data_IF_126758884677
#
_entry.id   IF_126758884677
#
_cell.length_a   1.000
_cell.length_b   1.000
_cell.length_c   1.000
_cell.angle_alpha   90.00
_cell.angle_beta   90.00
_cell.angle_gamma   90.00
#
_symmetry.space_group_name_H-M   'P 1'
#
loop_
_entity.id
_entity.type
_entity.pdbx_description
1 polymer ?
#
# COMPACT_ATOMS: atom_id res chain seq x y z
N UNK A 1 2.41 21.02 -5.82
CA UNK A 1 3.17 19.61 -5.97
C UNK A 1 3.54 19.20 -6.86
N UNK A 2 2.77 18.06 -7.56
CA UNK A 2 2.62 17.69 -9.29
C UNK A 2 3.23 18.13 -10.31
N UNK A 3 2.18 19.53 -10.15
CA UNK A 3 2.72 20.55 -11.60
C UNK A 3 3.69 21.13 -11.15
N UNK A 4 4.01 21.60 -10.04
CA UNK A 4 5.96 21.91 -10.04
C UNK A 4 6.83 20.55 -10.07
N UNK A 5 6.25 19.36 -9.67
CA UNK A 5 7.32 17.99 -10.29
C UNK A 5 6.90 18.17 -11.69
N UNK A 6 6.29 18.22 -12.53
CA UNK A 6 6.06 17.80 -14.02
C UNK A 6 6.75 19.11 -14.69
N UNK A 7 7.09 20.74 -13.96
CA UNK A 7 7.72 21.28 -14.84
C UNK A 7 9.11 21.48 -14.37
N UNK A 8 9.73 20.91 -13.52
CA UNK A 8 10.92 20.68 -13.21
C UNK A 8 11.62 19.56 -13.58
N UNK A 9 10.94 18.37 -13.82
CA UNK A 9 11.69 17.23 -14.39
C UNK A 9 11.06 17.24 -16.00
N UNK A 10 10.61 18.57 -16.03
CA UNK A 10 10.04 18.24 -18.25
C UNK A 10 9.16 17.42 -18.39
N UNK A 11 8.43 16.51 -17.80
CA UNK A 11 7.40 15.36 -17.31
C UNK A 11 7.46 14.90 -16.77
N UNK A 12 6.48 13.89 -16.76
CA UNK A 12 6.47 12.59 -15.28
C UNK A 12 5.76 11.12 -16.21
N UNK A 13 6.75 10.21 -16.16
CA UNK A 13 6.07 8.99 -16.46
C UNK A 13 5.29 7.79 -15.72
N UNK A 14 5.72 8.22 -14.35
CA UNK A 14 5.18 7.53 -12.83
C UNK A 14 5.23 8.73 -12.05
N UNK A 15 3.88 7.99 -11.41
CA UNK A 15 3.65 8.57 -10.30
C UNK A 15 3.72 7.40 -9.03
N UNK A 16 4.46 7.36 -8.01
CA UNK A 16 3.99 6.46 -6.81
C UNK A 16 3.25 7.48 -5.42
N UNK A 17 2.37 6.60 -5.13
CA UNK A 17 1.54 6.99 -3.91
C UNK A 17 2.38 6.20 -2.53
N UNK A 18 3.21 6.63 -1.99
CA UNK A 18 4.10 6.06 -1.05
C UNK A 18 3.55 6.36 0.06
N UNK A 19 3.44 8.01 0.24
CA UNK A 19 3.29 9.08 1.50
C UNK A 19 1.86 8.32 2.32
N UNK A 20 2.30 8.18 3.95
CA UNK A 20 1.03 6.93 4.38
C UNK A 20 1.16 7.55 5.91
N UNK A 21 0.10 8.06 6.86
CA UNK A 21 -0.01 7.43 8.07
C UNK A 21 -0.70 6.58 8.59
N UNK A 22 0.30 5.91 10.11
CA UNK A 22 -0.02 4.69 10.79
C UNK A 22 -0.41 5.11 12.00
N UNK A 23 -1.10 5.29 12.42
CA UNK A 23 -1.56 5.08 13.68
C UNK A 23 -2.40 4.64 14.10
N UNK A 24 -2.26 3.84 15.58
CA UNK A 24 -2.88 3.05 16.25
C UNK A 24 -4.80 3.41 16.88
N UNK A 25 -5.58 3.07 16.53
CA UNK A 25 -6.79 3.03 17.03
C UNK A 25 -7.97 1.80 16.83
N UNK A 26 -8.86 2.16 17.28
CA UNK A 26 -9.66 0.88 17.28
C UNK A 26 -11.49 1.56 16.94
N UNK A 27 -12.48 0.74 17.04
CA UNK A 27 -14.12 1.29 17.07
C UNK A 27 -14.19 2.28 18.02
N UNK A 28 -13.84 1.37 19.38
CA UNK A 28 -14.35 2.06 20.42
C UNK A 28 -13.85 3.68 21.27
N UNK A 29 -12.37 4.06 20.50
CA UNK A 29 -11.27 5.13 20.67
C UNK A 29 -10.78 5.57 19.29
N UNK A 30 -11.47 5.56 18.59
CA UNK A 30 -10.97 6.53 17.51
C UNK A 30 -11.59 7.70 17.63
N UNK A 31 -10.61 9.01 17.20
CA UNK A 31 -11.51 10.13 17.30
C UNK A 31 -11.45 10.77 15.21
N UNK A 32 -12.62 11.37 15.36
CA UNK A 32 -12.71 11.89 14.13
C UNK A 32 -11.43 12.66 13.03
N UNK A 33 -10.49 12.94 14.26
CA UNK A 33 -9.80 14.43 13.42
C UNK A 33 -8.50 12.98 12.67
N UNK A 34 -8.12 11.53 14.00
CA UNK A 34 -7.19 10.77 13.18
C UNK A 34 -8.10 9.94 12.32
N UNK A 35 -9.45 9.59 12.71
CA UNK A 35 -10.00 9.32 11.09
C UNK A 35 -9.52 10.03 9.81
N UNK A 36 -10.17 11.18 10.04
CA UNK A 36 -9.85 12.21 8.84
C UNK A 36 -8.37 12.15 8.13
N UNK A 37 -7.52 12.27 9.14
CA UNK A 37 -6.07 12.18 8.76
C UNK A 37 -6.02 11.07 8.17
N UNK A 38 -6.17 9.55 8.44
CA UNK A 38 -5.93 8.57 7.76
C UNK A 38 -6.32 8.52 6.15
N UNK A 39 -7.52 9.35 5.98
CA UNK A 39 -8.46 8.99 4.94
C UNK A 39 -7.76 10.48 3.97
N UNK A 40 -7.45 11.70 4.29
CA UNK A 40 -6.93 12.73 4.15
C UNK A 40 -5.82 12.24 3.25
N UNK A 41 -4.82 11.59 4.29
CA UNK A 41 -3.21 11.22 3.43
C UNK A 41 -3.32 10.09 2.46
N UNK A 42 -3.80 9.10 3.58
CA UNK A 42 -3.54 7.38 2.31
C UNK A 42 -4.45 6.96 1.13
N UNK A 43 -5.44 8.38 1.44
CA UNK A 43 -6.92 8.28 -0.31
C UNK A 43 -7.05 9.33 -0.43
N UNK A 44 -7.62 10.15 0.13
CA UNK A 44 -8.00 11.63 -0.71
C UNK A 44 -6.34 11.98 -1.28
N UNK A 45 -5.38 12.00 -0.78
CA UNK A 45 -4.12 12.78 -1.81
C UNK A 45 -3.52 12.26 -2.74
N UNK A 46 -4.03 10.35 -2.84
CA UNK A 46 -3.44 9.63 -3.83
C UNK A 46 -4.40 10.13 -5.27
N UNK A 47 -5.67 9.54 -4.98
CA UNK A 47 -6.92 10.17 -5.76
C UNK A 47 -7.14 11.60 -6.37
N UNK A 48 -6.66 12.60 -5.80
CA UNK A 48 -6.16 13.71 -6.16
C UNK A 48 -4.94 13.93 -7.34
N UNK A 49 -3.54 13.19 -7.03
CA UNK A 49 -2.31 13.43 -7.22
C UNK A 49 -3.07 12.19 -8.67
N UNK A 50 -3.12 11.13 -8.78
CA UNK A 50 -4.05 10.86 -9.82
C UNK A 50 -4.59 11.05 -10.76
N UNK A 51 -5.55 11.72 -10.38
CA UNK A 51 -6.14 12.65 -11.44
C UNK A 51 -5.93 13.78 -12.22
N UNK A 52 -4.73 14.51 -11.47
CA UNK A 52 -3.56 15.41 -11.60
C UNK A 52 -2.80 15.25 -12.72
N UNK A 53 -2.06 14.00 -12.21
CA UNK A 53 -1.36 13.17 -13.41
C UNK A 53 -1.86 13.10 -14.53
N UNK A 54 -3.03 12.28 -14.77
CA UNK A 54 -3.98 12.03 -15.90
C UNK A 54 -3.81 13.67 -16.56
N UNK A 55 -4.23 14.40 -16.25
CA UNK A 55 -4.23 15.97 -16.95
C UNK A 55 -3.22 16.27 -17.18
N UNK A 56 -2.01 16.34 -16.72
CA UNK A 56 -0.89 16.52 -16.86
C UNK A 56 0.02 15.64 -18.04
N UNK A 57 -0.03 14.44 -18.21
CA UNK A 57 0.40 13.66 -19.03
C UNK A 57 -0.54 13.55 -20.65
N UNK A 58 -1.59 14.44 -20.57
CA UNK A 58 -2.63 13.82 -21.20
C UNK A 58 -2.82 12.95 -22.32
N UNK A 59 -2.21 12.86 -23.28
CA UNK A 59 -2.50 11.05 -24.83
C UNK A 59 -1.33 10.70 -24.25
N UNK A 60 -0.07 10.68 -23.09
CA UNK A 60 1.18 9.81 -23.12
C UNK A 60 1.01 8.99 -22.04
N UNK A 61 1.82 7.76 -21.88
CA UNK A 61 1.56 6.47 -21.43
C UNK A 61 1.93 6.71 -20.01
N UNK A 62 1.49 6.28 -19.16
CA UNK A 62 1.74 6.38 -17.54
C UNK A 62 1.84 5.50 -16.99
N UNK A 63 2.31 5.31 -15.62
CA UNK A 63 1.92 4.56 -14.87
C UNK A 63 1.98 5.26 -13.20
N UNK A 64 0.77 4.24 -12.75
CA UNK A 64 0.41 5.09 -11.10
C UNK A 64 0.70 3.48 -10.21
N UNK A 65 1.41 3.79 -9.39
CA UNK A 65 1.60 2.70 -8.50
C UNK A 65 1.42 3.12 -7.05
N UNK A 66 0.08 2.48 -6.13
CA UNK A 66 0.02 2.72 -4.81
C UNK A 66 0.97 1.51 -3.45
N UNK A 67 1.06 2.54 -2.87
CA UNK A 67 1.91 1.75 -1.98
C UNK A 67 0.80 1.19 -0.65
N UNK A 68 -0.08 -0.04 -0.44
CA UNK A 68 -0.96 0.02 0.24
C UNK A 68 -0.80 -0.77 1.60
N UNK A 69 -1.15 -2.21 2.09
CA UNK A 69 -0.55 -2.79 3.41
C UNK A 69 -1.28 -4.46 3.03
N UNK A 70 -0.84 -5.01 3.55
CA UNK A 70 -1.11 -6.37 3.84
C UNK A 70 -2.02 -6.67 4.92
N UNK A 71 -2.49 -5.75 5.01
CA UNK A 71 -3.72 -5.69 6.14
C UNK A 71 -4.82 -5.53 5.63
N UNK A 72 -5.30 -5.45 3.63
CA UNK A 72 -6.40 -5.13 3.22
C UNK A 72 -6.80 -6.42 3.12
N UNK A 73 -5.85 -7.59 2.98
CA UNK A 73 -6.37 -9.04 3.02
C UNK A 73 -6.17 -9.71 4.62
N UNK A 74 -5.56 -9.73 5.29
CA UNK A 74 -5.40 -9.54 6.70
C UNK A 74 -6.42 -8.99 7.91
N UNK A 75 -7.29 -8.78 8.15
CA UNK A 75 -8.01 -7.73 8.86
C UNK A 75 -7.78 -7.90 10.58
N UNK A 76 -7.75 -7.14 10.78
CA UNK A 76 -7.88 -6.85 12.51
C UNK A 76 -8.31 -5.95 13.36
N UNK A 77 -9.00 -5.84 14.75
CA UNK A 77 -9.93 -4.82 15.23
C UNK A 77 -8.23 -3.60 15.52
N UNK A 78 -7.41 -3.90 15.60
CA UNK A 78 -6.59 -2.67 15.73
C UNK A 78 -6.20 -1.92 14.45
N UNK A 79 -5.95 -0.75 14.21
CA UNK A 79 -5.67 0.61 12.92
C UNK A 79 -6.93 0.67 12.48
N UNK A 80 -7.57 1.00 13.00
CA UNK A 80 -9.63 0.92 12.46
C UNK A 80 -9.23 1.90 11.37
N UNK A 81 -8.87 3.05 11.47
CA UNK A 81 -9.06 4.43 10.81
C UNK A 81 -8.07 4.07 9.24
N UNK A 82 -6.48 3.45 9.50
CA UNK A 82 -5.77 3.19 8.67
C UNK A 82 -5.95 2.53 7.66
N UNK A 83 -6.43 0.78 8.46
CA UNK A 83 -7.03 -0.33 7.62
C UNK A 83 -8.25 0.07 7.00
N UNK A 84 -9.08 0.86 7.17
CA UNK A 84 -10.00 1.56 6.00
C UNK A 84 -9.28 2.33 4.79
N UNK A 85 -8.66 3.11 5.49
CA UNK A 85 -8.36 4.23 4.84
C UNK A 85 -6.98 3.37 3.10
N UNK A 86 -6.67 2.26 3.97
CA UNK A 86 -5.57 0.97 2.86
C UNK A 86 -6.56 0.53 2.15
N UNK A 87 -7.58 -0.30 2.65
CA UNK A 87 -8.67 -0.86 1.89
C UNK A 87 -9.39 -0.15 0.49
N UNK A 88 -9.92 1.31 1.38
CA UNK A 88 -9.87 2.00 0.06
C UNK A 88 -9.21 2.55 -0.81
N UNK A 89 -8.00 2.43 -0.57
CA UNK A 89 -6.72 2.42 -1.74
C UNK A 89 -6.70 1.48 -2.63
N UNK A 90 -6.36 0.42 -2.03
CA UNK A 90 -6.79 -1.06 -2.79
C UNK A 90 -7.88 -0.80 -3.87
N UNK A 91 -9.54 -0.32 -3.42
CA UNK A 91 -10.02 -0.80 -4.75
C UNK A 91 -10.10 0.49 -5.53
N UNK A 92 -9.54 2.06 -5.03
CA UNK A 92 -8.84 3.15 -5.75
C UNK A 92 -7.99 2.63 -6.96
N UNK A 93 -7.31 1.80 -6.18
CA UNK A 93 -6.09 0.90 -7.30
C UNK A 93 -7.16 0.66 -8.60
N UNK A 94 -7.57 -0.77 -8.13
CA UNK A 94 -8.87 -1.15 -9.32
C UNK A 94 -9.70 -0.50 -10.08
N UNK A 95 -10.51 0.52 -9.53
CA UNK A 95 -11.50 1.58 -10.20
C UNK A 95 -10.63 2.44 -10.89
N UNK A 96 -9.44 3.13 -10.51
CA UNK A 96 -8.61 3.86 -11.45
C UNK A 96 -8.02 3.12 -12.79
N UNK A 97 -7.68 1.82 -12.39
CA UNK A 97 -6.62 1.20 -13.66
C UNK A 97 -7.87 1.10 -14.62
N UNK A 98 -9.40 0.72 -14.46
CA UNK A 98 -10.15 0.58 -15.53
C UNK A 98 -10.79 2.14 -16.38
N UNK A 99 -10.41 2.82 -15.22
CA UNK A 99 -11.04 4.42 -16.11
C UNK A 99 -9.97 5.18 -16.88
N UNK A 100 -8.59 4.95 -16.68
CA UNK A 100 -7.27 5.38 -16.74
C UNK A 100 -6.74 4.59 -18.32
N UNK A 101 -6.67 3.33 -18.48
CA UNK A 101 -6.75 2.21 -19.58
C UNK A 101 -6.95 3.11 -21.20
N UNK A 102 -6.58 3.04 -21.93
CA UNK A 102 -5.50 2.38 -22.14
C UNK A 102 -3.79 2.56 -21.89
N UNK A 103 -4.55 4.32 -21.48
CA UNK A 103 -3.14 4.79 -21.23
C UNK A 103 -1.90 5.03 -20.25
N UNK A 104 -3.00 4.82 -19.13
CA UNK A 104 -2.48 4.93 -17.83
C UNK A 104 -2.78 3.07 -16.81
N UNK A 105 -1.29 2.97 -16.66
CA UNK A 105 -1.80 1.30 -16.03
C UNK A 105 -1.61 1.67 -14.76
N UNK A 106 -2.25 1.19 -13.61
CA UNK A 106 -2.54 1.80 -12.03
C UNK A 106 -2.75 0.48 -11.35
N UNK A 107 -1.56 -0.07 -10.74
CA UNK A 107 -0.98 -1.11 -10.04
C UNK A 107 -0.77 -0.71 -8.62
N UNK A 108 -0.87 -1.49 -7.37
CA UNK A 108 -0.40 -1.55 -5.89
C UNK A 108 0.80 -2.89 -5.67
N UNK A 109 1.63 -2.16 -4.63
CA UNK A 109 1.90 -3.05 -3.76
C UNK A 109 1.58 -3.12 -2.86
N UNK A 110 2.03 -4.44 -2.44
CA UNK A 110 1.13 -4.35 -0.43
C UNK A 110 2.39 -5.52 0.61
N UNK A 111 3.02 -4.15 0.96
CA UNK A 111 4.40 -4.71 1.80
C UNK A 111 3.77 -4.85 3.16
N UNK A 112 4.73 -6.14 3.65
CA UNK A 112 4.54 -6.86 4.76
C UNK A 112 5.58 -6.04 5.81
N UNK A 113 6.07 -6.53 6.77
CA UNK A 113 7.11 -6.05 7.74
C UNK A 113 8.38 -5.48 7.54
N UNK A 114 8.41 -4.28 6.54
CA UNK A 114 9.71 -3.69 5.92
C UNK A 114 10.65 -2.79 7.07
N UNK A 115 10.12 -2.11 7.46
CA UNK A 115 10.95 -0.96 8.53
C UNK A 115 10.03 -0.87 9.92
N UNK A 116 10.60 -1.27 10.74
CA UNK A 116 10.17 -0.40 12.52
C UNK A 116 9.50 0.55 12.09
N UNK A 117 8.55 0.85 13.05
CA UNK A 117 7.81 2.16 13.45
C UNK A 117 8.45 2.37 14.03
N UNK A 118 8.12 4.24 14.98
CA UNK A 118 8.75 4.78 15.73
C UNK A 118 7.95 3.97 17.15
N UNK A 119 7.13 3.40 17.43
CA UNK A 119 6.39 2.58 18.41
C UNK A 119 6.80 1.11 18.68
N UNK A 120 7.52 0.78 18.04
CA UNK A 120 8.02 -0.33 18.09
C UNK A 120 9.91 -0.97 18.71
N UNK A 121 9.96 -1.78 19.38
CA UNK A 121 11.49 -1.93 19.78
C UNK A 121 12.09 -2.85 18.65
N UNK A 122 13.22 -3.14 18.62
CA UNK A 122 13.58 -4.15 17.46
C UNK A 122 13.35 -5.58 18.06
N UNK A 123 12.87 -5.30 19.66
CA UNK A 123 12.50 -6.92 20.05
C UNK A 123 11.71 -7.74 18.94
N UNK A 124 10.31 -6.16 19.43
CA UNK A 124 9.20 -6.69 18.80
C UNK A 124 9.07 -6.77 17.29
N UNK A 125 9.97 -5.75 16.66
CA UNK A 125 10.04 -5.79 15.29
C UNK A 125 10.34 -7.65 14.67
N UNK A 126 11.80 -7.71 15.19
CA UNK A 126 12.19 -9.54 14.74
C UNK A 126 11.17 -10.10 15.43
N UNK A 127 10.08 -10.18 16.52
CA UNK A 127 9.55 -10.93 16.68
C UNK A 127 7.78 -11.05 15.63
N UNK A 128 7.51 -10.05 15.48
CA UNK A 128 7.01 -9.97 14.24
C UNK A 128 6.98 -10.51 13.06
N UNK A 129 8.22 -9.89 12.01
CA UNK A 129 8.89 -11.04 11.09
C UNK A 129 8.90 -12.27 11.15
N UNK A 130 9.56 -12.85 12.44
CA UNK A 130 10.31 -14.22 12.47
C UNK A 130 8.91 -14.93 13.11
N UNK A 131 7.48 -14.53 13.11
CA UNK A 131 6.54 -15.52 13.35
C UNK A 131 5.27 -15.25 11.80
N UNK A 132 5.90 -15.09 10.78
CA UNK A 132 5.07 -14.73 9.78
C UNK A 132 5.53 -15.82 8.81
N UNK A 133 5.20 -16.67 7.83
CA UNK A 133 5.81 -17.54 6.85
C UNK A 133 6.86 -18.24 6.67
N UNK A 134 7.45 -16.70 5.91
CA UNK A 134 8.86 -17.05 5.46
C UNK A 134 9.60 -16.92 6.62
N UNK A 135 9.83 -16.53 7.66
CA UNK A 135 10.61 -16.10 8.86
C UNK A 135 11.49 -14.61 7.99
N UNK A 136 11.24 -13.90 7.45
CA UNK A 136 11.78 -13.16 7.11
C UNK A 136 11.43 -11.39 7.01
N UNK A 137 12.19 -10.40 7.54
CA UNK A 137 12.17 -9.09 6.86
C UNK A 137 11.78 -9.23 5.42
N UNK A 138 10.47 -8.37 5.01
CA UNK A 138 10.73 -7.49 3.59
C UNK A 138 12.07 -6.41 3.54
N UNK A 139 12.94 -6.46 2.94
CA UNK A 139 14.03 -5.45 2.73
C UNK A 139 13.27 -4.96 1.85
N UNK A 140 13.60 -2.87 2.04
CA UNK A 140 13.44 -2.57 1.03
C UNK A 140 13.77 -2.14 -0.14
N UNK A 141 14.36 -2.89 -0.87
CA UNK A 141 15.11 -3.39 -2.08
C UNK A 141 14.06 -4.55 -2.58
N UNK A 142 13.34 -4.98 -1.65
CA UNK A 142 12.28 -5.83 -2.62
C UNK A 142 11.15 -5.16 -3.03
N UNK A 143 11.04 -4.58 -1.96
CA UNK A 143 9.49 -3.55 -2.34
C UNK A 143 10.11 -2.64 -3.37
N UNK A 144 11.39 -2.12 -3.80
CA UNK A 144 11.90 -1.08 -5.18
C UNK A 144 11.74 -2.02 -6.13
N UNK A 145 12.17 -3.02 -6.24
CA UNK A 145 12.09 -4.49 -7.50
C UNK A 145 10.93 -4.43 -7.78
N UNK A 146 9.55 -4.84 -6.75
CA UNK A 146 8.49 -4.74 -7.25
C UNK A 146 7.99 -3.53 -7.98
N UNK A 147 8.28 -2.45 -7.51
CA UNK A 147 7.59 -1.43 -8.03
C UNK A 147 8.58 -0.91 -9.18
N UNK A 148 9.91 -1.50 -9.51
CA UNK A 148 10.53 -1.88 -11.02
C UNK A 148 9.62 -2.35 -11.70
N UNK A 149 9.69 -3.66 -11.27
CA UNK A 149 8.66 -4.77 -12.14
C UNK A 149 7.74 -4.05 -12.75
N UNK A 150 6.47 -3.64 -11.93
CA UNK A 150 5.19 -3.14 -12.67
C UNK A 150 5.45 -1.41 -13.01
N UNK A 151 6.57 -0.98 -13.01
CA UNK A 151 6.77 0.22 -14.42
C UNK A 151 7.39 -0.40 -15.48
N UNK A 152 8.32 -1.63 -15.69
CA UNK A 152 8.86 -2.19 -17.26
C UNK A 152 7.59 -2.83 -17.80
N UNK A 153 7.07 -3.93 -16.99
CA UNK A 153 5.78 -4.91 -17.16
C UNK A 153 4.70 -3.72 -17.84
N UNK A 154 4.17 -3.85 -18.91
CA UNK A 154 3.40 -2.76 -19.84
C UNK A 154 1.86 -3.66 -19.98
N UNK A 155 2.23 -4.88 -19.62
CA UNK A 155 0.50 -5.54 -19.88
C UNK A 155 0.29 -6.07 -18.30
N UNK A 156 0.68 -5.35 -17.31
CA UNK A 156 -0.18 -5.72 -15.79
C UNK A 156 -0.65 -4.02 -15.00
N UNK A 157 -2.11 -3.92 -14.90
CA UNK A 157 -2.97 -3.31 -14.57
C UNK A 157 -4.36 -3.56 -13.88
N UNK A 158 -4.22 -3.00 -12.98
CA UNK A 158 -5.48 -3.14 -11.92
C UNK A 158 -5.25 -4.70 -10.57
N UNK A 159 -3.56 -4.87 -10.78
CA UNK A 159 -2.82 -5.42 -9.67
C UNK A 159 -2.56 -5.23 -8.80
N UNK A 160 -2.82 -5.83 -7.51
CA UNK A 160 -2.00 -5.96 -6.27
C UNK A 160 -0.84 -7.00 -5.96
N UNK A 161 0.90 -6.97 -5.47
CA UNK A 161 1.78 -7.46 -5.66
C UNK A 161 1.66 -7.28 -4.27
N UNK A 162 1.57 -8.68 -3.56
CA UNK A 162 1.74 -8.53 -2.00
C UNK A 162 3.48 -9.06 -1.96
N UNK A 163 4.44 -8.46 -1.12
CA UNK A 163 5.79 -8.48 -0.58
C UNK A 163 5.32 -8.47 0.57
N UNK A 164 4.85 -9.48 1.06
CA UNK A 164 4.79 -9.44 2.52
C UNK A 164 5.35 -10.95 3.34
N UNK A 165 6.11 -11.39 2.82
CA UNK A 165 6.80 -12.97 3.52
C UNK A 165 5.86 -13.47 3.61
N UNK A 166 4.47 -13.82 3.03
CA UNK A 166 3.24 -14.62 3.55
C UNK A 166 2.70 -14.02 5.08
N UNK A 167 2.86 -12.81 5.30
CA UNK A 167 2.51 -12.43 6.46
C UNK A 167 0.68 -12.04 6.60
N UNK A 168 -0.17 -11.93 5.13
CA UNK A 168 -1.25 -12.29 4.80
C UNK A 168 -2.11 -13.60 5.41
N UNK A 169 -1.31 -14.56 4.47
CA UNK A 169 -1.89 -16.02 4.43
C UNK A 169 -1.39 -16.63 6.35
N UNK A 170 -1.01 -15.88 7.19
CA UNK A 170 -0.63 -16.70 8.62
C UNK A 170 -1.79 -16.87 9.43
N UNK A 171 -2.54 -17.51 9.43
CA UNK A 171 -3.41 -18.24 10.61
C UNK A 171 -3.06 -18.88 11.96
N UNK A 172 -3.74 -18.94 12.64
CA UNK A 172 -3.29 -19.75 13.78
C UNK A 172 -4.47 -19.69 14.76
N UNK A 173 -5.26 -20.84 14.77
CA UNK A 173 -6.75 -20.86 15.82
C UNK A 173 -6.13 -21.90 16.90
N UNK A 174 -6.92 -21.80 17.60
CA UNK A 174 -6.48 -22.53 18.95
C UNK A 174 -7.00 -23.67 18.91
N UNK A 175 -7.82 -24.49 17.85
CA UNK A 175 -8.63 -25.75 18.21
C UNK A 175 -7.24 -26.46 16.89
N UNK A 176 -6.24 -25.80 16.40
CA UNK A 176 -5.08 -26.17 15.35
C UNK A 176 -4.28 -26.09 15.88
N UNK A 177 -3.38 -25.68 16.74
CA UNK A 177 -2.34 -25.04 17.59
C UNK A 177 -1.83 -26.30 18.16
N UNK A 178 -1.08 -26.97 18.02
CA UNK A 178 -0.31 -28.46 18.41
C UNK A 178 -0.74 -29.39 18.70
N UNK A 179 -2.34 -29.31 17.51
CA UNK A 179 -3.43 -30.83 17.38
C UNK A 179 -2.46 -31.16 16.38
N UNK A 180 -2.28 -32.76 16.88
CA UNK A 180 -1.81 -33.90 15.29
C UNK A 180 -3.46 -34.55 15.04
N UNK A 181 -3.71 -34.46 13.69
CA UNK A 181 -4.70 -35.03 13.29
C UNK A 181 -4.09 -36.48 12.71
#
# INVERSE_FOLDING_TARGET
LIKDAFNKMKGLDCLINNASVFENDDLLNFSEKSFLKHININLKAPSILSSKFKKLIKKNEGCIINIIDQRVEKLTPFFFSYTLSKSSLATLTKITAMKLGPNIRVNAISPGPTLKNKRQTESHFKKQWKSILLKKQVAVDNICEGVKFLIKNKNITGEIINIDSGQRLAWKTPDIINVKE
#
